data_IF_564092414384
#
_entry.id   IF_564092414384
#
_cell.length_a   1.000
_cell.length_b   1.000
_cell.length_c   1.000
_cell.angle_alpha   90.00
_cell.angle_beta   90.00
_cell.angle_gamma   90.00
#
_symmetry.space_group_name_H-M   'P 1'
#
loop_
_entity.id
_entity.type
_entity.pdbx_description
1 polymer ?
#
# COMPACT_ATOMS: atom_id res chain seq x y z
N UNK A 1 5.70 -29.13 16.10
CA UNK A 1 5.18 -28.20 15.41
C UNK A 1 5.08 -28.45 13.99
N UNK A 2 3.75 -28.85 13.57
CA UNK A 2 3.77 -28.65 11.95
C UNK A 2 3.10 -27.04 11.54
N UNK A 3 4.57 -26.80 10.21
CA UNK A 3 4.41 -25.60 9.80
C UNK A 3 3.42 -25.54 9.08
N UNK A 4 2.57 -24.03 8.84
CA UNK A 4 1.28 -24.31 8.47
C UNK A 4 1.67 -24.54 6.36
N UNK A 5 0.73 -25.29 5.98
CA UNK A 5 0.94 -25.55 4.53
C UNK A 5 0.99 -23.95 3.74
N UNK A 6 2.00 -23.56 2.86
CA UNK A 6 1.41 -22.64 1.91
C UNK A 6 -0.01 -22.20 1.36
N UNK A 7 -0.52 -22.85 1.47
CA UNK A 7 -1.97 -22.95 1.00
C UNK A 7 -2.69 -21.48 2.43
N UNK A 8 -1.99 -22.55 3.59
CA UNK A 8 -2.91 -21.49 4.55
C UNK A 8 -2.44 -20.39 4.72
N UNK A 9 -0.65 -20.22 4.99
CA UNK A 9 -0.26 -19.22 5.11
C UNK A 9 -0.88 -18.09 4.32
N UNK A 10 -1.35 -18.10 2.58
CA UNK A 10 -1.47 -17.66 2.17
C UNK A 10 -3.08 -17.06 2.35
N UNK A 11 -3.86 -18.09 2.39
CA UNK A 11 -5.34 -17.49 3.19
C UNK A 11 -5.46 -16.71 4.11
N UNK A 12 -4.39 -17.00 4.99
CA UNK A 12 -4.31 -15.91 6.37
C UNK A 12 -4.39 -14.60 5.64
N UNK A 13 -2.60 -14.43 5.18
CA UNK A 13 -2.42 -13.04 4.49
C UNK A 13 -3.35 -12.34 3.54
N UNK A 14 -4.31 -13.60 2.95
CA UNK A 14 -5.23 -12.60 2.57
C UNK A 14 -6.56 -12.14 2.67
N UNK A 15 -6.70 -12.93 4.25
CA UNK A 15 -8.05 -12.73 4.84
C UNK A 15 -7.58 -11.69 6.01
N UNK A 16 -6.59 -11.32 6.09
CA UNK A 16 -5.57 -9.99 6.55
C UNK A 16 -5.88 -8.65 6.19
N UNK A 17 -5.05 -8.87 4.29
CA UNK A 17 -5.13 -8.11 3.67
C UNK A 17 -6.77 -7.23 3.51
N UNK A 18 -7.50 -7.89 3.36
CA UNK A 18 -9.13 -7.78 3.01
C UNK A 18 -9.50 -7.16 4.46
N UNK A 19 -9.04 -7.44 5.66
CA UNK A 19 -9.80 -6.41 6.68
C UNK A 19 -9.25 -5.55 7.03
N UNK A 20 -8.09 -4.85 6.01
CA UNK A 20 -7.08 -3.91 6.41
C UNK A 20 -7.41 -2.70 5.61
N UNK A 21 -7.78 -3.54 4.29
CA UNK A 21 -8.06 -2.27 3.17
C UNK A 21 -9.33 -1.57 3.54
N UNK A 22 -9.22 -0.86 3.12
CA UNK A 22 -10.25 0.39 2.93
C UNK A 22 -11.63 -0.14 1.66
N UNK A 23 -12.99 -0.14 2.04
CA UNK A 23 -14.01 -0.52 1.23
C UNK A 23 -13.84 -0.21 -0.19
N UNK A 24 -13.61 0.87 -0.61
CA UNK A 24 -12.66 1.27 -2.06
C UNK A 24 -11.51 0.74 -2.62
N UNK A 25 -11.35 -0.14 -1.88
CA UNK A 25 -9.35 -0.84 -2.28
C UNK A 25 -10.22 -2.25 -2.67
N UNK A 26 -9.70 -2.66 -4.18
CA UNK A 26 -10.11 -4.04 -4.79
C UNK A 26 -8.71 -5.01 -4.61
N UNK A 27 -8.64 -5.85 -3.68
CA UNK A 27 -7.32 -7.16 -3.92
C UNK A 27 -7.93 -8.22 -4.82
N UNK A 28 -6.72 -8.65 -6.24
CA UNK A 28 -6.79 -9.36 -7.13
C UNK A 28 -5.29 -10.21 -6.93
N UNK A 29 -5.73 -10.83 -8.11
CA UNK A 29 -4.36 -12.00 -8.54
C UNK A 29 -3.88 -12.46 -7.22
N UNK A 30 -4.75 -12.90 -6.22
CA UNK A 30 -4.59 -13.56 -5.12
C UNK A 30 -3.39 -12.65 -4.00
N UNK A 31 -3.80 -11.16 -4.29
CA UNK A 31 -3.23 -10.13 -3.25
C UNK A 31 -2.23 -9.73 -4.28
N UNK A 32 -1.83 -10.21 -5.21
CA UNK A 32 -0.48 -9.80 -5.86
C UNK A 32 -0.48 -8.13 -6.15
N UNK A 33 -1.89 -7.89 -6.68
CA UNK A 33 -2.20 -6.78 -7.19
C UNK A 33 -3.43 -6.30 -6.32
N UNK A 34 -3.50 -4.95 -5.49
CA UNK A 34 -4.20 -4.39 -4.68
C UNK A 34 -4.81 -2.69 -5.55
N UNK A 35 -5.73 -2.67 -5.95
CA UNK A 35 -6.26 -1.38 -6.46
C UNK A 35 -6.91 -0.29 -5.74
N UNK A 36 -6.10 0.90 -5.46
CA UNK A 36 -7.24 1.62 -4.73
C UNK A 36 -8.13 2.85 -5.75
N UNK A 37 -8.50 3.75 -5.11
CA UNK A 37 -9.96 4.61 -6.27
C UNK A 37 -8.34 5.73 -6.66
N UNK A 38 -9.17 6.16 -7.70
CA UNK A 38 -8.36 6.90 -8.73
C UNK A 38 -6.95 6.13 -9.41
N UNK A 39 -6.83 4.37 -9.65
CA UNK A 39 -6.30 4.08 -10.28
C UNK A 39 -4.72 3.68 -9.78
N UNK A 40 -4.78 3.56 -8.78
CA UNK A 40 -3.46 3.48 -8.02
C UNK A 40 -3.23 2.27 -7.64
N UNK A 41 -2.31 1.53 -8.37
CA UNK A 41 -2.37 0.31 -7.83
C UNK A 41 -1.34 -0.40 -7.14
N UNK A 42 -0.94 -1.27 -5.89
CA UNK A 42 0.01 -2.30 -5.63
C UNK A 42 0.22 -3.08 -6.17
N UNK A 43 1.32 -3.55 -6.16
CA UNK A 43 1.70 -4.73 -7.04
C UNK A 43 2.92 -5.32 -6.20
N UNK A 44 3.65 -6.40 -6.21
CA UNK A 44 3.91 -7.42 -5.52
C UNK A 44 5.25 -7.10 -6.89
N UNK A 45 6.43 -6.70 -5.84
CA UNK A 45 7.33 -6.60 -6.48
C UNK A 45 8.59 -7.58 -7.19
N UNK A 46 7.96 -8.98 -6.30
CA UNK A 46 8.85 -10.31 -6.94
C UNK A 46 8.14 -10.55 -8.16
N UNK A 47 7.01 -9.57 -8.89
CA UNK A 47 6.28 -10.48 -9.70
C UNK A 47 7.10 -9.78 -11.56
N UNK A 48 5.98 -9.90 -12.19
CA UNK A 48 6.20 -8.87 -13.58
C UNK A 48 5.70 -7.88 -13.59
N UNK A 49 6.78 -6.61 -13.15
CA UNK A 49 6.18 -5.57 -13.37
C UNK A 49 6.28 -4.82 -14.39
N UNK A 50 5.38 -3.48 -14.48
CA UNK A 50 5.52 -2.72 -15.70
C UNK A 50 6.55 -1.60 -15.40
N UNK A 51 7.34 -1.49 -16.85
CA UNK A 51 8.54 -0.21 -16.55
C UNK A 51 8.49 0.77 -15.71
N UNK A 52 7.76 1.63 -15.15
CA UNK A 52 7.45 2.64 -15.14
C UNK A 52 6.63 2.66 -13.22
N UNK A 53 7.01 1.40 -13.09
CA UNK A 53 6.70 1.50 -11.29
C UNK A 53 7.35 2.44 -10.17
N UNK A 54 6.30 3.22 -9.56
CA UNK A 54 7.05 3.79 -8.07
C UNK A 54 7.42 2.91 -6.88
N UNK A 55 8.42 2.69 -6.50
CA UNK A 55 9.57 2.18 -5.54
C UNK A 55 8.92 2.79 -4.53
N UNK A 56 7.95 1.87 -3.45
CA UNK A 56 7.66 2.41 -2.24
C UNK A 56 8.72 1.65 -1.35
N UNK A 57 9.54 0.82 -1.47
CA UNK A 57 10.74 -0.04 -0.52
C UNK A 57 11.22 1.39 -0.09
N UNK A 58 12.15 0.71 1.26
CA UNK A 58 12.82 1.54 2.26
C UNK A 58 14.13 2.01 1.63
N UNK A 59 14.30 2.44 0.51
CA UNK A 59 15.14 3.46 -0.54
C UNK A 59 14.56 4.42 -0.68
N UNK A 60 13.25 3.84 -0.71
CA UNK A 60 12.15 6.12 -0.87
C UNK A 60 11.66 6.20 -0.21
N UNK A 61 11.57 7.65 0.04
CA UNK A 61 10.55 8.37 0.93
C UNK A 61 9.81 7.81 1.55
N UNK A 62 8.85 6.83 0.80
CA UNK A 62 7.84 6.03 0.95
C UNK A 62 7.67 5.00 1.75
N UNK A 63 9.00 4.78 2.13
CA UNK A 63 9.39 3.15 2.60
C UNK A 63 10.06 3.36 4.31
N UNK A 64 8.62 1.76 4.63
CA UNK A 64 8.95 1.44 5.91
C UNK A 64 10.37 1.33 7.10
N UNK A 65 10.15 2.42 7.67
CA UNK A 65 11.20 2.56 8.91
C UNK A 65 11.59 1.67 9.71
N UNK A 66 9.79 1.05 10.31
CA UNK A 66 9.86 0.27 11.17
C UNK A 66 10.41 -1.56 10.88
N UNK A 67 11.24 -1.56 10.90
CA UNK A 67 12.17 -3.08 10.47
C UNK A 67 11.41 -4.61 10.90
N UNK A 68 10.68 -5.46 10.17
CA UNK A 68 10.12 -6.38 10.96
C UNK A 68 11.45 -7.39 11.11
N UNK A 69 10.92 -7.83 12.25
CA UNK A 69 11.55 -9.33 12.82
C UNK A 69 12.43 -10.26 11.95
N UNK A 70 11.61 -10.63 10.38
CA UNK A 70 12.35 -11.34 9.65
C UNK A 70 13.24 -10.49 8.63
N UNK A 71 13.09 -9.63 8.44
CA UNK A 71 14.31 -8.60 7.80
C UNK A 71 15.24 -8.32 8.72
N UNK A 72 15.37 -8.75 9.91
CA UNK A 72 16.44 -8.45 11.12
C UNK A 72 16.81 -6.98 11.68
N UNK A 73 14.82 -6.90 11.77
CA UNK A 73 14.35 -5.50 12.84
C UNK A 73 13.70 -6.35 13.93
N UNK A 74 12.82 -5.39 14.42
CA UNK A 74 12.44 -5.88 16.18
C UNK A 74 11.06 -5.58 16.24
N UNK A 75 10.63 -5.62 14.77
CA UNK A 75 8.97 -5.58 15.40
C UNK A 75 8.06 -6.58 14.63
N UNK A 76 7.17 -7.05 14.80
CA UNK A 76 5.97 -8.23 13.81
C UNK A 76 5.67 -7.34 12.99
N UNK A 77 5.18 -7.69 11.65
CA UNK A 77 4.34 -7.16 10.56
C UNK A 77 3.30 -6.11 10.87
N UNK A 78 2.40 -6.75 11.95
CA UNK A 78 1.11 -5.81 12.28
C UNK A 78 1.67 -4.75 12.86
N UNK A 79 3.00 -4.49 14.09
CA UNK A 79 3.77 -3.55 14.84
C UNK A 79 4.15 -3.01 13.50
N UNK A 80 5.23 -3.05 12.71
CA UNK A 80 5.67 -2.25 11.83
C UNK A 80 5.03 -1.25 10.75
N UNK A 81 3.74 -1.90 10.32
CA UNK A 81 2.66 -1.68 9.44
C UNK A 81 1.94 -0.70 10.19
N UNK A 82 1.35 -0.60 11.57
CA UNK A 82 1.05 0.19 12.78
C UNK A 82 1.12 1.17 12.95
N UNK A 83 3.00 0.99 13.54
CA UNK A 83 3.94 2.91 13.56
C UNK A 83 4.33 3.43 12.08
N UNK A 84 4.24 2.47 11.41
CA UNK A 84 4.41 3.34 10.06
C UNK A 84 3.39 4.20 9.39
N UNK A 85 1.81 3.81 9.96
CA UNK A 85 0.44 4.30 9.67
C UNK A 85 0.31 5.55 10.30
N UNK A 86 1.17 5.63 11.86
CA UNK A 86 1.34 7.06 12.98
C UNK A 86 2.37 7.96 11.63
N UNK A 87 3.82 7.31 11.65
CA UNK A 87 4.45 7.79 11.30
C UNK A 87 4.41 8.72 10.06
N UNK A 88 3.86 7.85 8.63
CA UNK A 88 2.83 8.17 7.09
C UNK A 88 2.13 9.00 7.55
N UNK A 89 1.34 9.26 8.45
CA UNK A 89 0.36 10.41 8.85
C UNK A 89 0.65 11.38 9.53
N UNK A 90 1.86 11.27 10.25
CA UNK A 90 2.67 13.17 10.62
C UNK A 90 3.39 13.48 9.75
N UNK A 91 3.77 12.89 8.79
CA UNK A 91 4.22 13.34 7.57
C UNK A 91 3.50 13.95 6.70
N UNK A 92 2.34 13.15 6.20
CA UNK A 92 1.00 14.43 6.01
C UNK A 92 1.01 15.51 5.96
N UNK A 93 0.23 15.16 7.40
CA UNK A 93 -0.72 15.98 8.07
C UNK A 93 0.56 17.90 8.30
N UNK A 94 1.75 16.97 8.46
CA UNK A 94 2.88 18.44 8.34
C UNK A 94 3.46 19.09 6.94
N UNK A 95 2.58 18.41 6.01
CA UNK A 95 3.06 18.67 4.39
C UNK A 95 4.08 18.29 4.15
N UNK A 96 4.78 17.69 4.42
CA UNK A 96 6.16 17.15 3.94
C UNK A 96 6.26 15.86 2.67
N UNK A 97 5.12 15.37 2.80
CA UNK A 97 4.74 14.57 2.14
C UNK A 97 3.30 14.79 1.10
N UNK A 98 3.51 14.99 -0.17
CA UNK A 98 2.68 15.01 -1.46
C UNK A 98 2.06 13.41 -1.41
N UNK A 99 1.15 13.15 -0.88
CA UNK A 99 0.60 11.74 -1.53
C UNK A 99 -0.21 11.69 -2.92
N UNK A 100 -0.60 12.97 -3.00
CA UNK A 100 -1.54 13.00 -4.19
C UNK A 100 -0.80 12.58 -5.45
N UNK A 101 0.60 12.81 -5.28
CA UNK A 101 1.44 12.63 -6.23
C UNK A 101 1.95 11.04 -6.69
N UNK A 102 1.50 10.11 -5.91
CA UNK A 102 1.25 8.99 -5.95
C UNK A 102 -0.36 8.51 -6.57
N UNK A 103 -1.36 8.98 -6.90
CA UNK A 103 -2.21 8.99 -7.54
C UNK A 103 -2.58 8.64 -8.96
N UNK A 104 -3.19 7.43 -9.21
CA UNK A 104 -2.93 6.89 -10.68
C UNK A 104 -1.71 6.13 -10.81
N UNK A 105 -0.99 6.08 -9.98
CA UNK A 105 -0.03 5.52 -10.38
C UNK A 105 0.20 4.06 -9.37
N UNK A 106 1.52 3.23 -10.60
CA UNK A 106 2.05 1.62 -9.71
C UNK A 106 2.80 1.68 -8.58
N UNK A 107 2.88 1.31 -7.75
CA UNK A 107 3.37 1.00 -6.28
C UNK A 107 3.63 -0.69 -6.25
N UNK A 108 5.05 -0.14 -6.41
CA UNK A 108 5.49 -1.47 -6.21
C UNK A 108 6.86 -2.06 -4.76
N UNK A 109 6.42 -3.22 -3.74
CA UNK A 109 6.47 -3.27 -2.51
C UNK A 109 6.90 -5.17 -2.50
N UNK A 110 8.02 -5.07 -1.88
CA UNK A 110 8.28 -6.74 -1.91
C UNK A 110 7.46 -7.28 -0.16
N UNK A 111 6.75 -6.74 0.28
CA UNK A 111 5.82 -7.09 1.38
C UNK A 111 4.66 -8.21 0.73
N UNK A 112 3.77 -7.25 -0.39
CA UNK A 112 2.91 -7.92 -1.10
C UNK A 112 3.03 -9.51 -1.58
N UNK A 113 2.35 -10.46 -1.19
CA UNK A 113 0.83 -10.26 -1.09
C UNK A 113 0.54 -10.37 0.83
N UNK A 114 1.40 -9.87 1.60
CA UNK A 114 1.12 -10.01 3.05
C UNK A 114 0.83 -8.41 3.16
N UNK A 115 0.55 -8.42 4.84
CA UNK A 115 0.07 -7.07 5.29
C UNK A 115 1.44 -6.06 5.30
N UNK A 116 1.61 -4.98 4.57
CA UNK A 116 2.03 -4.06 4.08
C UNK A 116 2.03 -2.59 4.01
N UNK A 117 3.00 -1.94 3.97
CA UNK A 117 2.88 -0.30 4.43
C UNK A 117 2.11 0.52 3.30
N UNK A 118 2.32 -0.35 1.79
CA UNK A 118 2.12 0.20 0.78
C UNK A 118 0.36 0.55 0.52
N UNK A 119 -0.16 -0.46 1.61
CA UNK A 119 -1.75 -0.40 2.01
C UNK A 119 -2.48 0.74 2.63
N UNK A 120 -1.39 1.41 4.02
CA UNK A 120 -1.71 2.97 4.30
C UNK A 120 -1.74 3.41 3.28
N UNK A 121 -0.91 3.75 2.26
CA UNK A 121 -1.05 4.53 1.26
C UNK A 121 -2.41 4.67 0.53
N UNK A 122 -2.38 3.37 0.15
CA UNK A 122 -3.79 3.15 -0.58
C UNK A 122 -4.84 3.43 0.13
N UNK A 123 -5.01 3.24 1.54
CA UNK A 123 -6.22 3.51 2.52
C UNK A 123 -6.42 5.07 2.54
N UNK A 124 -5.36 5.96 2.38
CA UNK A 124 -5.19 7.62 2.86
C UNK A 124 -5.75 7.60 1.57
N UNK A 125 -5.18 7.46 0.20
CA UNK A 125 -5.56 7.68 -1.17
C UNK A 125 -7.22 7.17 -1.21
N UNK A 126 -7.56 6.38 -0.35
CA UNK A 126 -9.32 6.34 -1.11
C UNK A 126 -10.09 7.15 0.28
N UNK A 127 -9.64 7.03 1.70
CA UNK A 127 -10.53 8.06 2.64
C UNK A 127 -10.17 9.37 2.08
N UNK A 128 -9.29 10.38 1.28
CA UNK A 128 -9.16 11.71 0.30
C UNK A 128 -9.96 11.24 -0.59
N UNK A 129 -10.40 10.38 -1.61
CA UNK A 129 -10.77 10.75 -2.61
C UNK A 129 -12.14 11.55 -3.14
N UNK A 130 -12.29 12.29 -3.30
CA UNK A 130 -13.24 12.87 -4.12
C UNK A 130 -13.72 12.89 -5.72
N UNK A 131 -14.68 12.26 -6.04
CA UNK A 131 -15.06 11.95 -7.30
C UNK A 131 -15.46 13.13 -8.44
N UNK A 132 -15.73 14.02 -7.32
CA UNK A 132 -16.57 15.31 -7.41
C UNK A 132 -15.38 16.08 -8.01
N UNK A 133 -14.22 16.47 -7.38
CA UNK A 133 -12.90 17.19 -7.35
C UNK A 133 -11.97 17.01 -9.00
N UNK A 134 -12.19 15.67 -8.96
CA UNK A 134 -11.60 14.86 -10.36
C UNK A 134 -11.83 15.63 -11.63
N UNK A 135 -13.74 15.29 -11.88
CA UNK A 135 -14.71 15.66 -13.02
C UNK A 135 -14.26 16.89 -13.39
N UNK A 136 -13.92 18.06 -11.93
CA UNK A 136 -14.10 19.49 -12.23
C UNK A 136 -13.02 20.07 -13.08
N UNK A 137 -12.13 19.59 -12.96
CA UNK A 137 -10.81 20.43 -13.59
C UNK A 137 -10.35 20.15 -14.90
N UNK A 138 -11.44 19.31 -15.65
CA UNK A 138 -11.31 19.25 -17.37
C UNK A 138 -12.49 20.14 -18.48
N UNK A 139 -12.57 20.96 -17.18
CA UNK A 139 -14.05 21.90 -18.15
C UNK A 139 -13.75 23.17 -17.70
N UNK A 140 -12.13 23.67 -17.34
CA UNK A 140 -11.97 24.90 -17.28
C UNK A 140 -10.67 25.88 -18.10
N UNK A 141 -11.02 24.63 -19.13
CA UNK A 141 -9.86 25.38 -20.18
C UNK A 141 -10.25 26.44 -21.40
N UNK A 142 -10.40 27.22 -20.69
CA UNK A 142 -11.15 28.67 -21.83
C UNK A 142 -9.79 29.35 -22.20
#
# INVERSE_FOLDING_TARGET
MTSKSYQEAKAEALAQLRAFVHDDVTIVDDGDRVTGPGGTTLVNGHGQLPDDVVWIDRRSKWGNPFVTENDGGEYSREESVDLYRGWFLGHVEAGEWDVEALRGETLACWCVPRLCHGLVILNYLAETYDPQQTLGGAFDAK
#
